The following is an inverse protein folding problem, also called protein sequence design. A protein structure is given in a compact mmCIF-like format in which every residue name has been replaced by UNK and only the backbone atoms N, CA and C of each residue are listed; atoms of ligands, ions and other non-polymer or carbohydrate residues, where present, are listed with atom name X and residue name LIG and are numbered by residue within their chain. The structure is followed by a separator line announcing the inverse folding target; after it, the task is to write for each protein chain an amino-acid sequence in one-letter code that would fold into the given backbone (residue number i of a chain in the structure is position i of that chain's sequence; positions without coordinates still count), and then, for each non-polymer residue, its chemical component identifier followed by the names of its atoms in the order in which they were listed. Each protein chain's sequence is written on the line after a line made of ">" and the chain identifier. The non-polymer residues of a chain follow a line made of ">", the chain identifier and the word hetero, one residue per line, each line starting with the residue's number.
data_IF_378784496208
#
_entry.id   IF_378784496208
#
_cell.length_a   1.000
_cell.length_b   1.000
_cell.length_c   1.000
_cell.angle_alpha   90.00
_cell.angle_beta   90.00
_cell.angle_gamma   90.00
#
_symmetry.space_group_name_H-M   'P 1'
#
loop_
_entity.id
_entity.type
_entity.pdbx_description
1 polymer ?
#
# COMPACT_ATOMS: atom_id res chain seq x y z
N UNK A 1 55.91 31.24 57.28
CA UNK A 1 54.61 30.63 57.97
C UNK A 1 53.91 30.57 56.31
N UNK A 2 54.10 28.83 56.22
CA UNK A 2 53.30 27.63 55.26
C UNK A 2 51.61 28.04 54.92
N UNK A 3 51.23 26.78 54.50
CA UNK A 3 51.04 26.80 52.98
C UNK A 3 49.75 26.63 52.40
N UNK A 4 49.78 26.65 51.26
CA UNK A 4 48.19 25.97 50.58
C UNK A 4 47.20 26.00 50.69
N UNK A 5 46.50 25.59 49.43
CA UNK A 5 44.76 25.29 49.01
C UNK A 5 44.26 25.86 47.86
N UNK A 6 44.66 25.31 46.78
CA UNK A 6 43.69 23.53 46.32
C UNK A 6 42.15 24.12 46.73
N UNK A 7 41.80 23.87 44.95
CA UNK A 7 40.60 23.59 45.04
C UNK A 7 39.65 23.99 43.77
N UNK A 8 39.86 23.43 42.68
CA UNK A 8 38.89 22.23 41.80
C UNK A 8 37.35 22.99 42.01
N UNK A 9 37.16 23.03 40.22
CA UNK A 9 35.92 22.65 40.07
C UNK A 9 34.72 22.81 40.10
N UNK A 10 33.23 23.46 39.31
CA UNK A 10 33.19 22.36 38.05
C UNK A 10 32.09 23.02 37.72
N UNK A 11 31.24 22.44 36.69
CA UNK A 11 30.09 22.41 36.53
C UNK A 11 29.25 23.72 35.57
N UNK A 12 28.38 23.35 34.56
CA UNK A 12 27.89 22.22 34.11
C UNK A 12 27.08 23.38 32.22
N UNK A 13 27.81 22.33 31.87
CA UNK A 13 27.37 22.66 30.45
C UNK A 13 25.97 21.60 30.14
N UNK A 14 24.83 22.34 29.89
CA UNK A 14 23.78 21.18 29.76
C UNK A 14 23.83 19.95 28.85
N UNK A 15 23.86 18.33 28.90
CA UNK A 15 23.68 18.19 27.91
C UNK A 15 22.59 18.02 26.87
N UNK A 16 22.60 18.07 25.77
CA UNK A 16 21.85 18.00 24.89
C UNK A 16 21.40 16.59 24.43
N UNK A 17 20.26 15.86 24.45
CA UNK A 17 19.49 15.10 24.67
C UNK A 17 19.67 14.19 23.27
N UNK A 18 20.28 12.89 23.11
CA UNK A 18 20.58 11.92 21.76
C UNK A 18 18.66 12.01 21.47
N UNK A 19 18.73 11.91 20.05
CA UNK A 19 17.34 12.08 18.88
C UNK A 19 16.96 10.83 19.54
N UNK A 20 15.29 10.37 19.47
CA UNK A 20 15.17 9.55 19.50
C UNK A 20 14.89 8.42 18.19
N UNK A 21 15.40 7.04 18.99
CA UNK A 21 15.53 5.49 17.62
C UNK A 21 14.26 5.69 16.67
N UNK A 22 14.97 5.66 15.73
CA UNK A 22 13.88 5.92 14.75
C UNK A 22 13.15 4.11 14.73
N UNK A 23 11.95 4.28 14.95
CA UNK A 23 11.03 2.79 15.38
C UNK A 23 11.11 2.57 13.54
N UNK A 24 11.62 1.41 13.48
CA UNK A 24 11.08 0.18 11.91
C UNK A 24 9.74 0.37 12.21
N UNK A 25 8.92 0.11 10.53
CA UNK A 25 7.67 -0.09 10.85
C UNK A 25 7.19 -1.42 11.04
N UNK A 26 6.86 -1.36 12.06
CA UNK A 26 5.97 -2.74 12.68
C UNK A 26 5.28 -3.35 11.78
N UNK A 27 5.59 -4.28 11.37
CA UNK A 27 4.42 -5.14 10.36
C UNK A 27 3.23 -5.23 11.25
N UNK A 28 2.11 -4.19 10.73
CA UNK A 28 0.66 -4.29 11.19
C UNK A 28 0.43 -5.89 11.32
N UNK A 29 -0.30 -6.15 12.23
CA UNK A 29 -1.38 -7.43 12.18
C UNK A 29 -1.98 -7.42 10.75
N UNK A 30 -1.78 -8.31 10.38
CA UNK A 30 -2.49 -8.08 9.27
C UNK A 30 -4.15 -9.34 9.64
N UNK A 31 -4.86 -8.17 9.35
CA UNK A 31 -6.31 -8.01 10.11
C UNK A 31 -7.03 -9.60 9.03
N UNK A 32 -7.06 -10.57 9.77
CA UNK A 32 -7.52 -11.68 8.53
C UNK A 32 -9.03 -11.08 8.57
N UNK A 33 -8.83 -10.61 6.54
CA UNK A 33 -9.90 -10.43 6.23
C UNK A 33 -10.63 -10.87 5.79
N UNK A 34 -11.67 -11.24 6.61
CA UNK A 34 -13.17 -12.03 6.70
C UNK A 34 -13.71 -12.07 4.84
N UNK A 35 -13.64 -13.53 4.64
CA UNK A 35 -13.97 -13.53 3.01
C UNK A 35 -15.85 -13.39 3.01
N UNK A 36 -16.07 -12.10 2.58
CA UNK A 36 -17.38 -11.97 2.29
C UNK A 36 -18.16 -12.11 0.83
N UNK A 37 -18.81 -13.37 0.55
CA UNK A 37 -19.40 -13.27 -0.85
C UNK A 37 -20.90 -12.48 -1.09
N UNK A 38 -20.97 -11.86 -0.10
CA UNK A 38 -22.28 -10.96 -0.54
C UNK A 38 -22.36 -10.24 -1.23
N UNK A 39 -21.09 -9.25 -1.39
CA UNK A 39 -20.70 -8.60 -2.68
C UNK A 39 -20.69 -9.17 -3.98
N UNK A 40 -20.13 -10.58 -4.34
CA UNK A 40 -20.31 -11.34 -5.44
C UNK A 40 -21.95 -11.40 -6.21
N UNK A 41 -22.88 -12.00 -4.71
CA UNK A 41 -24.34 -11.93 -5.03
C UNK A 41 -24.89 -11.04 -5.45
N UNK A 42 -24.17 -9.54 -4.36
CA UNK A 42 -25.80 -8.67 -4.77
C UNK A 42 -25.52 -8.14 -6.15
N UNK A 43 -23.92 -8.21 -6.88
CA UNK A 43 -23.61 -7.47 -7.89
C UNK A 43 -24.54 -8.49 -9.43
N UNK A 44 -24.16 -10.21 -8.55
CA UNK A 44 -25.40 -11.02 -9.47
C UNK A 44 -26.45 -10.42 -9.94
N UNK A 45 -26.84 -10.63 -8.55
CA UNK A 45 -28.63 -10.04 -8.47
C UNK A 45 -28.94 -8.51 -9.22
N UNK A 46 -28.16 -7.79 -9.00
CA UNK A 46 -28.19 -6.82 -9.54
C UNK A 46 -28.07 -6.72 -11.39
N UNK A 47 -27.30 -7.85 -11.72
CA UNK A 47 -27.25 -7.96 -13.10
C UNK A 47 -28.41 -8.29 -13.79
N UNK A 48 -29.29 -9.30 -13.13
CA UNK A 48 -30.62 -9.72 -13.25
C UNK A 48 -31.54 -8.71 -13.30
N UNK A 49 -31.42 -7.39 -12.63
CA UNK A 49 -32.47 -6.80 -12.46
C UNK A 49 -33.18 -6.34 -13.98
N UNK A 50 -34.12 -5.69 -13.81
CA UNK A 50 -35.26 -5.05 -15.37
C UNK A 50 -34.22 -3.73 -15.78
N UNK A 51 -33.89 -3.43 -14.68
CA UNK A 51 -33.08 -2.01 -14.85
C UNK A 51 -31.99 -1.94 -15.54
N UNK A 52 -31.24 -2.77 -15.19
CA UNK A 52 -30.27 -3.21 -15.47
C UNK A 52 -29.97 -4.09 -16.60
N UNK A 53 -30.71 -4.88 -17.01
CA UNK A 53 -30.98 -5.31 -18.59
C UNK A 53 -31.44 -4.61 -19.64
N UNK A 54 -32.58 -3.80 -18.88
CA UNK A 54 -33.51 -3.07 -20.02
C UNK A 54 -32.15 -1.83 -20.41
N UNK A 55 -31.62 -1.27 -19.09
CA UNK A 55 -30.37 -0.02 -19.80
C UNK A 55 -29.34 -0.39 -20.87
N UNK A 56 -29.16 -2.15 -20.57
CA UNK A 56 -27.65 -2.46 -21.11
C UNK A 56 -28.45 -2.72 -22.60
N UNK A 57 -29.64 -3.18 -22.49
CA UNK A 57 -30.17 -3.63 -24.34
C UNK A 57 -30.25 -2.38 -24.98
N UNK A 58 -30.76 -1.32 -24.05
CA UNK A 58 -31.00 -0.10 -25.18
C UNK A 58 -29.26 0.65 -25.35
N UNK A 59 -28.35 0.10 -25.10
CA UNK A 59 -27.10 0.96 -24.97
C UNK A 59 -26.35 0.18 -26.13
N UNK A 60 -26.51 -1.17 -25.76
CA UNK A 60 -25.53 -2.00 -26.26
C UNK A 60 -26.26 -3.05 -27.65
N UNK A 61 -27.85 -3.25 -27.58
CA UNK A 61 -28.58 -4.02 -28.17
C UNK A 61 -28.64 -5.72 -27.97
N UNK A 62 -28.10 -5.71 -26.74
CA UNK A 62 -27.70 -6.93 -26.25
C UNK A 62 -28.21 -7.48 -24.79
N UNK A 63 -28.82 -8.36 -23.97
CA UNK A 63 -28.95 -8.56 -22.89
C UNK A 63 -27.34 -9.20 -22.11
N UNK A 64 -27.03 -8.62 -21.30
CA UNK A 64 -26.44 -9.09 -20.14
C UNK A 64 -26.26 -10.80 -20.05
N UNK A 65 -25.54 -11.72 -20.10
CA UNK A 65 -25.94 -12.98 -19.45
C UNK A 65 -25.38 -13.18 -18.30
N UNK A 66 -25.03 -12.44 -17.63
CA UNK A 66 -24.14 -12.16 -16.20
C UNK A 66 -22.99 -13.45 -15.78
N UNK A 67 -22.43 -14.12 -16.53
CA UNK A 67 -21.87 -15.29 -16.51
C UNK A 67 -20.18 -14.72 -15.62
N UNK A 68 -20.08 -13.64 -16.34
CA UNK A 68 -18.28 -12.93 -15.19
C UNK A 68 -19.30 -12.73 -13.67
N UNK A 69 -20.37 -12.26 -13.46
CA UNK A 69 -20.90 -12.12 -12.09
C UNK A 69 -20.78 -13.40 -11.51
N UNK A 70 -22.03 -14.24 -12.22
CA UNK A 70 -21.88 -15.88 -11.35
C UNK A 70 -20.35 -16.42 -11.58
N UNK A 71 -19.53 -15.92 -12.29
CA UNK A 71 -17.96 -17.08 -11.93
C UNK A 71 -17.50 -16.43 -10.68
N UNK A 72 -17.55 -14.80 -10.67
CA UNK A 72 -16.80 -14.24 -9.13
C UNK A 72 -17.75 -14.80 -7.94
N UNK A 73 -18.95 -15.11 -7.81
CA UNK A 73 -19.73 -15.57 -6.95
C UNK A 73 -18.98 -17.39 -6.67
N UNK A 74 -19.18 -17.66 -7.55
CA UNK A 74 -18.68 -19.13 -7.65
C UNK A 74 -17.18 -19.04 -7.33
N UNK A 75 -16.29 -18.76 -7.38
CA UNK A 75 -15.01 -18.31 -7.33
C UNK A 75 -14.96 -18.10 -5.49
N UNK A 76 -15.55 -16.75 -5.30
CA UNK A 76 -16.05 -16.83 -3.73
C UNK A 76 -16.37 -18.10 -2.97
N UNK A 77 -17.51 -18.75 -2.88
CA UNK A 77 -17.84 -19.78 -3.13
C UNK A 77 -16.50 -20.83 -2.58
N UNK A 78 -15.78 -21.01 -4.13
CA UNK A 78 -15.13 -21.92 -3.63
C UNK A 78 -13.67 -22.17 -2.89
N UNK A 79 -13.19 -20.86 -2.45
CA UNK A 79 -12.64 -19.73 -1.90
C UNK A 79 -12.91 -20.09 -0.50
N UNK A 80 -14.30 -19.92 0.18
CA UNK A 80 -14.86 -19.98 1.08
C UNK A 80 -15.12 -21.32 2.28
N UNK A 81 -14.93 -22.10 0.94
CA UNK A 81 -14.63 -23.79 1.20
C UNK A 81 -13.33 -24.01 1.30
N UNK A 82 -12.52 -24.01 0.76
CA UNK A 82 -11.09 -23.69 1.40
C UNK A 82 -10.40 -23.65 3.07
N UNK A 83 -9.18 -24.56 3.28
CA UNK A 83 -8.91 -23.90 4.43
C UNK A 83 -8.43 -22.53 5.11
N UNK A 84 -8.99 -21.75 6.46
CA UNK A 84 -8.41 -20.16 5.97
C UNK A 84 -7.19 -20.09 5.94
N UNK A 85 -5.84 -20.45 6.46
CA UNK A 85 -4.38 -20.72 6.13
C UNK A 85 -4.33 -19.68 4.21
N UNK A 86 -4.93 -21.37 3.36
CA UNK A 86 -4.75 -21.50 2.03
C UNK A 86 -5.60 -19.91 1.37
N UNK A 87 -6.50 -19.76 1.97
CA UNK A 87 -7.54 -18.33 1.40
C UNK A 87 -6.43 -17.60 1.64
N UNK A 88 -6.05 -16.95 2.67
CA UNK A 88 -5.32 -15.82 3.48
C UNK A 88 -4.00 -15.68 2.11
N UNK A 89 -3.63 -16.80 1.66
CA UNK A 89 -2.35 -17.22 1.36
C UNK A 89 -2.57 -16.55 -0.46
N UNK A 90 -4.22 -17.18 -0.49
CA UNK A 90 -4.51 -16.76 -2.44
C UNK A 90 -4.56 -15.36 -2.16
N UNK A 91 -5.06 -15.07 -1.49
CA UNK A 91 -5.66 -13.46 -1.22
C UNK A 91 -4.37 -12.27 -1.18
N UNK A 92 -3.67 -12.89 -0.47
CA UNK A 92 -2.19 -11.85 -0.75
C UNK A 92 -1.64 -12.15 -1.73
N UNK A 93 -1.99 -13.62 -2.60
CA UNK A 93 -1.22 -13.44 -3.70
C UNK A 93 -1.76 -12.49 -4.76
N UNK A 94 -3.39 -12.56 -4.69
CA UNK A 94 -3.89 -11.95 -5.26
C UNK A 94 -3.89 -10.68 -5.53
N UNK A 95 -3.54 -9.69 -4.23
CA UNK A 95 -2.98 -8.69 -3.79
C UNK A 95 -2.02 -7.86 -4.33
N UNK A 96 -0.71 -8.95 -4.19
CA UNK A 96 0.64 -8.70 -4.62
C UNK A 96 0.77 -8.62 -5.91
N UNK A 97 -0.29 -9.47 -7.01
CA UNK A 97 -0.42 -9.95 -8.30
C UNK A 97 -0.92 -8.27 -8.90
N UNK A 98 -2.05 -7.43 -8.48
CA UNK A 98 -2.66 -6.40 -8.53
C UNK A 98 -1.82 -5.68 -9.11
N UNK A 99 -1.19 -4.87 -10.13
CA UNK A 99 -0.43 -3.41 -10.74
C UNK A 99 -0.93 -2.56 -9.93
N UNK A 100 -0.63 -1.92 -8.44
CA UNK A 100 -1.10 -1.06 -8.05
C UNK A 100 -0.35 0.37 -8.75
N UNK A 101 -1.76 1.48 -8.63
CA UNK A 101 -1.58 2.22 -9.58
C UNK A 101 0.01 3.45 -9.34
N UNK A 102 -0.20 3.29 -7.91
CA UNK A 102 1.41 3.95 -7.33
C UNK A 102 2.60 2.97 -7.11
N UNK A 103 3.49 2.89 -7.37
CA UNK A 103 4.93 2.19 -7.41
C UNK A 103 5.73 3.21 -7.08
N UNK A 104 6.30 3.01 -6.07
CA UNK A 104 7.45 3.84 -5.51
C UNK A 104 8.60 3.87 -6.45
N UNK A 105 9.23 4.86 -6.90
CA UNK A 105 10.62 5.02 -7.65
C UNK A 105 11.49 4.64 -6.84
N UNK A 106 12.98 3.77 -6.98
CA UNK A 106 13.67 4.37 -5.89
C UNK A 106 14.50 5.46 -5.97
N UNK A 107 15.25 5.94 -5.63
CA UNK A 107 16.11 7.35 -5.25
C UNK A 107 16.41 7.87 -6.34
N UNK A 108 17.33 6.75 -6.74
CA UNK A 108 17.77 7.55 -7.96
C UNK A 108 16.94 7.42 -9.72
N UNK A 109 16.23 6.47 -9.58
CA UNK A 109 15.14 6.51 -10.51
C UNK A 109 13.84 7.60 -10.36
N UNK A 110 13.51 8.03 -9.03
CA UNK A 110 13.20 9.58 -8.66
C UNK A 110 14.10 10.51 -8.85
N UNK A 111 15.37 10.74 -8.72
CA UNK A 111 16.18 11.64 -9.08
C UNK A 111 16.71 12.32 -10.43
N UNK A 112 16.42 11.16 -11.34
CA UNK A 112 16.38 11.04 -12.47
C UNK A 112 15.24 11.63 -13.51
N UNK A 113 13.90 10.84 -12.95
CA UNK A 113 12.99 11.02 -13.04
C UNK A 113 12.59 12.66 -13.20
N UNK A 114 12.76 13.40 -12.24
CA UNK A 114 12.99 15.02 -11.60
C UNK A 114 13.54 15.51 -12.47
N UNK A 115 14.76 15.27 -12.77
CA UNK A 115 15.91 15.91 -13.40
C UNK A 115 15.43 15.81 -14.60
N UNK A 116 15.32 14.40 -15.67
CA UNK A 116 14.16 14.63 -16.80
C UNK A 116 12.82 15.52 -17.22
N UNK A 117 11.96 15.88 -15.73
CA UNK A 117 10.77 16.75 -15.79
C UNK A 117 11.71 18.37 -15.58
N UNK A 118 12.32 18.45 -14.76
CA UNK A 118 12.52 19.73 -14.72
C UNK A 118 14.19 20.52 -14.65
N UNK A 119 14.72 19.63 -15.43
CA UNK A 119 16.00 20.09 -16.15
C UNK A 119 16.30 21.57 -16.58
N UNK A 120 15.19 22.06 -17.24
CA UNK A 120 15.02 23.36 -18.05
C UNK A 120 15.20 24.83 -16.91
N UNK A 121 14.64 24.19 -15.40
CA UNK A 121 14.68 25.29 -14.12
C UNK A 121 15.71 24.70 -13.47
N UNK A 122 16.47 24.40 -13.45
CA UNK A 122 17.73 23.61 -12.59
C UNK A 122 18.97 22.99 -12.62
N UNK A 123 19.83 23.39 -12.65
CA UNK A 123 21.20 22.42 -12.99
C UNK A 123 21.32 21.22 -12.39
N UNK A 124 21.59 20.36 -12.96
CA UNK A 124 21.93 18.74 -12.48
C UNK A 124 22.85 19.05 -11.40
N UNK A 125 23.01 17.93 -10.66
CA UNK A 125 24.53 18.23 -9.40
C UNK A 125 25.56 17.61 -10.43
N UNK A 126 27.28 17.98 -10.22
CA UNK A 126 28.17 17.67 -10.89
C UNK A 126 28.56 16.09 -10.20
N UNK A 127 28.67 15.33 -10.62
CA UNK A 127 29.07 13.91 -9.82
C UNK A 127 30.73 14.05 -9.06
N UNK A 128 30.76 15.11 -9.01
CA UNK A 128 32.26 14.82 -8.11
C UNK A 128 32.34 15.51 -6.73
N UNK A 129 31.07 14.76 -5.42
CA UNK A 129 30.74 14.91 -4.20
C UNK A 129 30.31 13.29 -4.23
N UNK A 130 31.24 12.58 -3.71
CA UNK A 130 31.19 11.55 -2.93
C UNK A 130 32.44 11.02 -2.19
#
# INVERSE_FOLDING_TARGET
>A
MDPGGASTEGGEKSPQSPPPPQQQPQPQPQQRKALSCTKCFDALWFCYSPFHQMQQYYRQGEFDTCFGKWDALFDCLSLKTKRSSEVQEILDAREKAKQHIWTYRTVEEASANWWRMYNRFHKPPSQSDT
#
